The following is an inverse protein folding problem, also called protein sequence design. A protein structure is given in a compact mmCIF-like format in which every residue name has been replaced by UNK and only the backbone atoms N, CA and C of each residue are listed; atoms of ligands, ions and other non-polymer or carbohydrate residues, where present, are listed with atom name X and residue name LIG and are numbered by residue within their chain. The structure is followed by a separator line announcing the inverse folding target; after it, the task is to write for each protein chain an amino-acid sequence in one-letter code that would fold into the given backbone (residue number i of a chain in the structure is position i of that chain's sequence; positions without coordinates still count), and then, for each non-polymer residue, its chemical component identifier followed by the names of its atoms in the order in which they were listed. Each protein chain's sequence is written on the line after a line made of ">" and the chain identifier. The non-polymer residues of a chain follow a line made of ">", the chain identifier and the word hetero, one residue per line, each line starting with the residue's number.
data_IF_755408628522
#
_entry.id   IF_755408628522
#
_cell.length_a   1.000
_cell.length_b   1.000
_cell.length_c   1.000
_cell.angle_alpha   90.00
_cell.angle_beta   90.00
_cell.angle_gamma   90.00
#
_symmetry.space_group_name_H-M   'P 1'
#
loop_
_entity.id
_entity.type
_entity.pdbx_description
1 polymer ?
#
# COMPACT_ATOMS: atom_id res chain seq x y z
N UNK A 1 5.90 -3.79 11.67
CA UNK A 1 5.12 -2.57 12.45
C UNK A 1 5.75 -2.56 13.60
N UNK A 2 6.01 -1.63 14.15
CA UNK A 2 6.44 -1.01 15.57
C UNK A 2 5.17 -0.86 16.21
N UNK A 3 4.86 -1.42 17.26
CA UNK A 3 3.21 -0.77 17.75
C UNK A 3 3.51 0.15 18.21
N UNK A 4 2.25 0.85 17.65
CA UNK A 4 2.04 2.79 17.95
C UNK A 4 0.85 2.32 19.09
N UNK A 5 1.14 2.51 20.21
CA UNK A 5 0.18 2.78 21.18
C UNK A 5 -0.92 3.92 20.87
N UNK A 6 -0.41 5.13 20.41
CA UNK A 6 -1.38 6.21 19.81
C UNK A 6 -2.91 5.90 18.78
N UNK A 7 -2.05 5.37 18.00
CA UNK A 7 -2.59 4.49 16.85
C UNK A 7 -3.90 3.63 17.08
N UNK A 8 -3.38 3.14 18.16
CA UNK A 8 -4.11 1.34 18.52
C UNK A 8 -5.23 2.08 19.89
N UNK A 9 -5.32 3.21 20.66
CA UNK A 9 -6.01 3.73 21.30
C UNK A 9 -7.22 4.60 20.25
N UNK A 10 -6.31 5.23 19.33
CA UNK A 10 -7.61 6.30 18.29
C UNK A 10 -8.55 5.17 17.73
N UNK A 11 -8.14 3.52 17.50
CA UNK A 11 -8.97 2.59 16.15
C UNK A 11 -9.62 2.36 17.18
N UNK A 12 -9.34 1.90 18.86
CA UNK A 12 -10.41 1.55 20.14
C UNK A 12 -11.31 2.44 19.96
N UNK A 13 -11.15 4.04 20.23
CA UNK A 13 -12.06 4.31 20.04
C UNK A 13 -13.47 4.89 18.99
N UNK A 14 -12.70 4.17 17.56
CA UNK A 14 -13.57 4.49 16.76
C UNK A 14 -14.10 3.21 16.46
N UNK A 15 -13.60 2.34 16.49
CA UNK A 15 -14.42 0.97 16.63
C UNK A 15 -15.84 1.05 17.88
N UNK A 16 -15.25 1.56 19.08
CA UNK A 16 -16.29 1.84 19.87
C UNK A 16 -17.62 2.58 19.24
N UNK A 17 -17.22 3.83 18.13
CA UNK A 17 -18.32 4.79 18.19
C UNK A 17 -18.95 3.88 16.79
N UNK A 18 -18.08 2.92 15.99
CA UNK A 18 -19.19 2.38 15.02
C UNK A 18 -20.17 0.99 15.94
N UNK A 19 -19.57 0.86 16.94
CA UNK A 19 -20.04 -0.54 17.42
C UNK A 19 -21.69 0.43 18.21
N UNK A 20 -21.71 1.52 18.72
CA UNK A 20 -22.60 2.32 19.58
C UNK A 20 -23.82 2.21 18.40
N UNK A 21 -23.24 3.36 17.05
CA UNK A 21 -24.32 3.43 15.93
C UNK A 21 -24.91 1.99 15.54
N UNK A 22 -24.42 1.15 15.58
CA UNK A 22 -24.57 -0.12 15.10
C UNK A 22 -25.53 -1.48 16.17
N UNK A 23 -25.14 -0.95 17.10
CA UNK A 23 -26.04 -1.08 18.87
C UNK A 23 -27.60 -0.53 18.69
N UNK A 24 -27.37 0.96 18.34
CA UNK A 24 -28.73 1.72 18.18
C UNK A 24 -29.56 1.30 17.07
N UNK A 25 -28.62 0.85 16.35
CA UNK A 25 -29.87 0.45 14.47
C UNK A 25 -30.56 -0.46 14.96
N UNK A 26 -29.71 -1.40 15.47
CA UNK A 26 -29.68 -2.89 15.34
C UNK A 26 -31.18 -3.75 16.55
N UNK A 27 -31.19 -2.47 17.10
CA UNK A 27 -31.79 -2.37 18.40
C UNK A 27 -33.57 -3.00 18.36
N UNK A 28 -33.95 -2.44 16.93
CA UNK A 28 -35.10 -2.99 17.00
C UNK A 28 -35.07 -3.68 15.21
N UNK A 29 -34.28 -3.62 15.10
CA UNK A 29 -34.33 -5.06 13.56
C UNK A 29 -33.28 -6.21 14.04
N UNK A 30 -33.93 -7.14 13.44
CA UNK A 30 -33.07 -8.77 12.97
C UNK A 30 -31.49 -8.38 12.04
N UNK A 31 -31.60 -7.44 10.95
CA UNK A 31 -30.63 -7.47 10.25
C UNK A 31 -30.70 -6.15 9.97
N UNK A 32 -29.54 -5.40 9.12
CA UNK A 32 -28.96 -4.12 8.92
C UNK A 32 -30.22 -3.63 8.09
N UNK A 33 -29.98 -4.09 7.15
CA UNK A 33 -31.58 -3.87 5.79
C UNK A 33 -32.10 -4.44 5.58
N UNK A 34 -34.02 -4.30 6.14
CA UNK A 34 -35.08 -5.72 6.12
C UNK A 34 -34.50 -6.16 7.11
N UNK A 35 -36.21 -7.27 6.78
CA UNK A 35 -35.79 -8.54 8.00
C UNK A 35 -35.26 -9.45 7.47
N UNK A 36 -34.25 -9.90 6.65
CA UNK A 36 -33.30 -10.89 5.81
C UNK A 36 -32.09 -10.52 5.99
N UNK A 37 -31.19 -11.38 5.46
CA UNK A 37 -29.50 -11.68 5.25
C UNK A 37 -29.58 -10.80 3.94
N UNK A 38 -29.17 -9.61 3.80
CA UNK A 38 -28.59 -8.57 2.53
C UNK A 38 -27.05 -8.79 2.70
N UNK A 39 -26.50 -7.96 1.45
CA UNK A 39 -24.87 -7.81 1.21
C UNK A 39 -24.34 -6.81 2.27
N UNK A 40 -25.22 -6.04 3.01
CA UNK A 40 -24.98 -4.91 3.99
C UNK A 40 -24.70 -6.26 5.46
N UNK A 41 -25.86 -6.95 5.48
CA UNK A 41 -25.12 -8.05 6.58
C UNK A 41 -23.75 -9.10 6.29
N UNK A 42 -23.39 -9.01 5.09
CA UNK A 42 -22.41 -10.24 4.59
C UNK A 42 -21.27 -9.17 5.05
N UNK A 43 -21.37 -7.96 4.36
CA UNK A 43 -19.80 -6.97 4.12
C UNK A 43 -19.77 -6.58 6.17
N UNK A 44 -20.16 -6.30 6.55
CA UNK A 44 -20.06 -5.90 7.98
C UNK A 44 -19.38 -6.95 8.45
N UNK A 45 -20.57 -7.94 8.12
CA UNK A 45 -20.34 -9.16 9.75
C UNK A 45 -18.85 -9.67 8.71
N UNK A 46 -18.04 -9.49 7.65
CA UNK A 46 -16.82 -10.71 7.08
C UNK A 46 -15.90 -9.31 7.47
N UNK A 47 -16.02 -7.77 7.68
CA UNK A 47 -15.41 -7.02 8.25
C UNK A 47 -15.07 -6.64 9.80
N UNK A 48 -15.95 -6.99 10.58
CA UNK A 48 -16.08 -7.10 11.86
C UNK A 48 -15.85 -8.70 12.35
N UNK A 49 -15.36 -9.63 11.64
CA UNK A 49 -14.80 -10.90 11.44
C UNK A 49 -13.61 -11.10 12.84
N UNK A 50 -12.35 -10.49 12.02
CA UNK A 50 -11.30 -10.38 13.01
C UNK A 50 -11.55 -9.76 14.32
N UNK A 51 -12.36 -8.60 14.29
CA UNK A 51 -12.44 -7.68 15.57
C UNK A 51 -12.62 -8.75 16.65
N UNK A 52 -14.28 -10.07 16.31
CA UNK A 52 -14.65 -10.22 16.58
C UNK A 52 -13.61 -11.80 17.69
N UNK A 53 -13.02 -12.44 16.88
CA UNK A 53 -11.70 -13.25 16.66
C UNK A 53 -10.59 -12.89 17.32
N UNK A 54 -10.06 -11.68 17.69
CA UNK A 54 -8.53 -11.35 18.19
C UNK A 54 -9.32 -10.27 19.69
N UNK A 55 -9.85 -9.20 19.55
CA UNK A 55 -9.61 -8.08 19.97
C UNK A 55 -11.57 -7.54 20.90
N UNK A 56 -12.15 -8.13 20.72
CA UNK A 56 -13.72 -7.83 21.23
C UNK A 56 -14.14 -9.11 21.73
N UNK A 57 -13.43 -8.90 23.26
CA UNK A 57 -13.30 -9.25 24.32
C UNK A 57 -14.88 -9.63 25.78
N UNK A 58 -15.35 -10.13 26.29
CA UNK A 58 -16.31 -10.43 26.79
C UNK A 58 -16.72 -8.70 27.57
N UNK A 59 -16.04 -8.16 27.71
CA UNK A 59 -16.23 -7.07 28.79
C UNK A 59 -16.37 -5.65 27.93
N UNK A 60 -15.65 -6.02 26.36
CA UNK A 60 -16.16 -4.82 25.85
C UNK A 60 -17.04 -4.86 24.87
N UNK A 61 -17.59 -6.22 24.40
CA UNK A 61 -19.03 -6.63 23.94
C UNK A 61 -20.23 -6.58 24.69
N UNK A 62 -20.26 -6.36 25.94
CA UNK A 62 -20.93 -6.44 26.82
C UNK A 62 -21.90 -4.98 26.29
N UNK A 63 -21.56 -3.56 26.66
CA UNK A 63 -22.22 -2.60 26.19
C UNK A 63 -23.35 -3.20 24.85
N UNK A 64 -22.97 -3.94 23.98
CA UNK A 64 -22.93 -3.81 22.27
C UNK A 64 -24.03 -5.19 22.13
N UNK A 65 -24.97 -5.43 22.76
CA UNK A 65 -25.53 -7.02 22.87
C UNK A 65 -25.87 -7.15 21.74
N UNK A 66 -27.11 -6.00 21.21
CA UNK A 66 -27.33 -6.38 20.04
C UNK A 66 -26.75 -6.37 18.74
N UNK A 67 -25.67 -5.93 18.97
CA UNK A 67 -24.27 -5.95 17.77
C UNK A 67 -23.69 -7.39 17.82
N UNK A 68 -23.73 -7.96 18.94
CA UNK A 68 -23.24 -9.17 19.38
C UNK A 68 -23.66 -10.54 19.10
N UNK A 69 -25.60 -10.40 19.17
CA UNK A 69 -26.58 -11.03 18.87
C UNK A 69 -26.73 -11.32 17.44
N UNK A 70 -27.08 -10.24 16.17
CA UNK A 70 -26.82 -9.44 15.16
C UNK A 70 -25.38 -10.92 14.22
N UNK A 71 -24.01 -10.46 14.63
CA UNK A 71 -22.73 -11.33 14.39
C UNK A 71 -22.78 -12.65 14.84
N UNK A 72 -23.42 -13.20 15.91
CA UNK A 72 -23.92 -14.43 16.00
C UNK A 72 -24.34 -14.96 15.04
N UNK A 73 -25.66 -14.57 14.84
CA UNK A 73 -26.89 -14.99 14.19
C UNK A 73 -26.55 -14.70 12.87
N UNK A 74 -25.61 -14.36 12.37
CA UNK A 74 -24.82 -13.96 10.71
C UNK A 74 -23.89 -15.36 10.93
N UNK A 75 -22.98 -15.75 11.39
CA UNK A 75 -22.14 -16.20 11.23
C UNK A 75 -22.55 -17.69 11.15
N UNK A 76 -23.40 -17.79 12.15
CA UNK A 76 -24.68 -19.41 12.20
C UNK A 76 -25.15 -19.55 11.40
N UNK A 77 -25.42 -18.63 10.57
CA UNK A 77 -25.97 -19.09 8.88
C UNK A 77 -25.55 -20.35 8.09
N UNK A 78 -25.88 -21.04 7.83
CA UNK A 78 -25.32 -22.16 7.03
C UNK A 78 -24.44 -21.60 5.94
N UNK A 79 -24.74 -20.88 5.08
CA UNK A 79 -24.07 -19.97 4.28
C UNK A 79 -22.73 -19.45 4.66
N UNK A 80 -23.03 -18.72 5.85
CA UNK A 80 -21.73 -18.16 6.62
C UNK A 80 -20.75 -19.26 7.14
N UNK A 81 -21.62 -20.84 7.79
CA UNK A 81 -20.32 -21.55 8.34
C UNK A 81 -19.75 -22.34 6.93
N UNK A 82 -20.23 -22.55 5.87
CA UNK A 82 -19.86 -22.92 4.73
C UNK A 82 -18.40 -22.34 4.45
N UNK A 83 -18.44 -20.97 4.17
CA UNK A 83 -17.22 -20.35 4.02
C UNK A 83 -16.34 -20.03 4.97
N UNK A 84 -16.93 -19.31 6.60
CA UNK A 84 -16.07 -19.04 7.20
C UNK A 84 -15.61 -19.97 8.37
N UNK A 85 -16.50 -21.32 8.33
CA UNK A 85 -16.12 -22.38 9.31
C UNK A 85 -16.82 -22.27 10.55
N UNK A 86 -16.33 -22.55 11.57
CA UNK A 86 -17.02 -22.34 13.37
C UNK A 86 -15.86 -21.27 13.76
N UNK A 87 -16.72 -19.98 13.91
CA UNK A 87 -16.33 -19.11 14.25
C UNK A 87 -16.27 -18.83 16.16
N UNK A 88 -14.88 -19.07 16.64
CA UNK A 88 -15.01 -18.83 17.95
C UNK A 88 -14.54 -17.38 18.42
N UNK A 89 -15.74 -16.72 19.16
CA UNK A 89 -15.50 -15.58 20.03
C UNK A 89 -14.44 -15.30 20.80
N UNK A 90 -13.66 -14.20 20.58
CA UNK A 90 -12.67 -13.39 21.36
C UNK A 90 -12.53 -14.17 22.77
N UNK A 91 -12.13 -14.84 23.97
CA UNK A 91 -12.34 -15.14 25.27
C UNK A 91 -11.28 -13.91 26.37
N UNK A 92 -10.86 -13.54 25.15
CA UNK A 92 -9.18 -12.06 25.84
C UNK A 92 -8.76 -11.54 24.92
N UNK A 93 -8.79 -10.31 25.14
CA UNK A 93 -8.43 -9.23 24.01
C UNK A 93 -6.65 -9.73 23.75
N UNK A 94 -6.46 -10.01 22.30
CA UNK A 94 -5.20 -10.15 22.13
C UNK A 94 -4.09 -9.15 22.31
N UNK A 95 -3.09 -8.87 23.20
CA UNK A 95 -2.40 -8.03 23.88
C UNK A 95 -1.33 -8.68 23.08
N UNK A 96 -0.82 -7.31 22.68
CA UNK A 96 0.77 -7.31 21.75
C UNK A 96 1.77 -7.93 22.57
N UNK A 97 1.89 -9.34 22.18
CA UNK A 97 2.84 -9.95 23.07
C UNK A 97 4.42 -9.64 22.18
N UNK A 98 5.27 -8.87 22.61
CA UNK A 98 6.54 -8.27 22.01
C UNK A 98 7.52 -9.95 21.87
N UNK A 99 7.37 -10.61 22.34
CA UNK A 99 7.96 -12.03 22.34
C UNK A 99 7.40 -13.44 21.00
N UNK A 100 6.20 -12.98 20.90
CA UNK A 100 5.43 -13.83 19.64
C UNK A 100 6.00 -12.89 18.59
N UNK A 101 5.87 -11.49 18.44
CA UNK A 101 6.23 -10.40 17.29
C UNK A 101 7.81 -11.13 17.17
N UNK A 102 8.33 -11.20 18.13
CA UNK A 102 10.27 -11.60 17.87
C UNK A 102 10.13 -12.78 17.28
N UNK A 103 9.23 -13.75 17.47
CA UNK A 103 9.69 -15.70 16.74
C UNK A 103 9.32 -15.30 15.78
N UNK A 104 7.68 -14.74 15.14
CA UNK A 104 7.67 -14.94 13.58
C UNK A 104 8.46 -13.90 12.91
N UNK A 105 9.42 -13.25 13.45
CA UNK A 105 10.45 -12.54 12.44
C UNK A 105 11.31 -13.91 12.15
N UNK A 106 11.33 -14.21 10.40
CA UNK A 106 12.73 -15.01 10.17
C UNK A 106 13.75 -14.34 10.61
N UNK A 107 14.70 -15.81 11.40
CA UNK A 107 15.65 -15.56 12.02
C UNK A 107 16.56 -15.17 10.68
N UNK A 108 17.41 -14.38 10.95
CA UNK A 108 18.57 -13.91 10.12
C UNK A 108 19.74 -14.85 10.58
N UNK A 109 19.91 -16.04 9.86
CA UNK A 109 21.22 -16.74 11.04
C UNK A 109 22.45 -15.66 10.89
N UNK A 110 23.21 -15.65 11.72
CA UNK A 110 24.96 -16.03 11.84
C UNK A 110 25.21 -15.84 13.26
N UNK A 111 26.19 -16.97 13.04
CA UNK A 111 26.60 -18.07 14.34
C UNK A 111 26.82 -17.55 15.27
N UNK A 112 26.63 -18.50 16.43
CA UNK A 112 27.11 -18.14 17.76
C UNK A 112 28.61 -18.52 17.96
N UNK A 113 29.32 -18.19 18.64
CA UNK A 113 29.71 -18.33 20.43
C UNK A 113 31.10 -17.55 21.21
N UNK A 114 31.50 -17.16 22.32
CA UNK A 114 31.03 -17.73 23.05
C UNK A 114 31.63 -16.36 24.66
N UNK A 115 30.81 -16.37 25.38
CA UNK A 115 31.23 -15.55 26.92
C UNK A 115 32.64 -15.54 27.13
N UNK A 116 33.19 -14.03 27.57
CA UNK A 116 32.79 -14.16 28.96
C UNK A 116 32.72 -12.28 29.49
N UNK A 117 31.79 -11.87 30.04
CA UNK A 117 31.45 -10.42 30.77
C UNK A 117 32.96 -10.22 32.00
N UNK A 118 32.79 -9.08 32.45
CA UNK A 118 32.41 -7.61 32.26
C UNK A 118 32.78 -6.14 32.73
N UNK A 119 32.81 -5.33 32.49
CA UNK A 119 32.52 -3.96 33.39
C UNK A 119 33.52 -2.24 32.45
N UNK A 120 32.31 -1.28 32.10
CA UNK A 120 32.89 -0.03 32.61
C UNK A 120 33.94 0.25 31.51
N UNK A 121 33.06 1.95 30.90
CA UNK A 121 33.22 3.41 31.38
C UNK A 121 34.23 3.90 29.54
N UNK A 122 33.08 4.84 29.26
CA UNK A 122 33.47 6.03 28.97
C UNK A 122 33.52 6.28 26.93
N UNK A 123 32.53 6.85 26.39
CA UNK A 123 33.18 7.81 25.16
C UNK A 123 34.21 8.31 24.58
N UNK A 124 34.81 8.87 23.74
CA UNK A 124 33.74 8.70 22.46
C UNK A 124 34.72 9.36 20.56
N UNK A 125 34.32 9.29 20.00
CA UNK A 125 34.94 9.82 18.20
C UNK A 125 35.73 9.70 17.43
N UNK A 126 35.08 9.83 16.76
CA UNK A 126 36.25 10.13 15.31
C UNK A 126 36.26 8.95 14.59
N UNK A 127 36.02 8.98 12.77
CA UNK A 127 36.63 8.88 11.43
C UNK A 127 37.25 8.28 11.32
N UNK A 128 36.39 7.46 10.00
CA UNK A 128 37.23 7.56 8.43
C UNK A 128 37.81 6.08 7.71
N UNK A 129 37.66 5.65 6.26
CA UNK A 129 38.54 5.54 5.91
C UNK A 129 38.58 4.47 4.66
N UNK A 130 38.06 3.53 3.87
CA UNK A 130 38.52 3.30 2.74
C UNK A 130 39.53 1.85 2.53
N UNK A 131 39.00 0.97 1.44
CA UNK A 131 39.23 0.19 0.53
C UNK A 131 39.81 -1.30 0.63
N UNK A 132 38.65 -1.18 -0.39
CA UNK A 132 39.11 -2.85 -1.67
C UNK A 132 39.34 -3.84 -1.06
N UNK A 133 38.87 -5.20 -1.75
CA UNK A 133 39.17 -5.86 -2.41
C UNK A 133 37.69 -6.98 -3.02
N UNK A 134 36.99 -7.27 -3.59
CA UNK A 134 37.23 -8.33 -5.00
C UNK A 134 37.31 -9.47 -4.75
N UNK A 135 37.12 -10.53 -5.10
CA UNK A 135 36.33 -10.57 -5.98
C UNK A 135 35.97 -12.22 -6.38
N UNK A 136 34.79 -12.87 -6.53
CA UNK A 136 34.13 -14.36 -6.97
C UNK A 136 33.51 -14.73 -7.01
N UNK A 137 32.57 -15.50 -8.35
CA UNK A 137 31.36 -15.49 -8.71
C UNK A 137 30.76 -16.60 -8.00
N UNK A 138 29.48 -16.83 -7.96
CA UNK A 138 28.44 -17.62 -8.05
C UNK A 138 27.94 -18.98 -7.95
N UNK A 139 27.12 -19.58 -7.66
CA UNK A 139 25.79 -19.72 -8.60
C UNK A 139 24.48 -19.31 -7.62
N UNK A 140 23.33 -19.00 -8.64
CA UNK A 140 21.97 -19.15 -8.32
C UNK A 140 21.63 -19.79 -7.43
N UNK A 141 20.24 -19.54 -6.49
CA UNK A 141 18.96 -20.19 -6.35
C UNK A 141 18.42 -19.72 -7.28
N UNK A 142 17.06 -20.23 -7.41
CA UNK A 142 16.07 -20.85 -8.23
C UNK A 142 14.70 -19.81 -7.71
N UNK A 143 13.52 -18.96 -8.18
CA UNK A 143 12.68 -18.18 -7.73
C UNK A 143 12.33 -19.07 -6.73
N UNK A 144 11.58 -18.68 -5.97
CA UNK A 144 11.27 -18.75 -4.90
C UNK A 144 10.31 -17.43 -5.11
N UNK A 145 8.67 -17.99 -5.33
CA UNK A 145 7.65 -16.71 -5.71
C UNK A 145 7.27 -16.46 -4.48
N UNK A 146 7.31 -15.20 -4.31
CA UNK A 146 6.34 -14.67 -2.98
C UNK A 146 5.37 -14.98 -2.99
N UNK A 147 4.30 -14.95 -2.03
CA UNK A 147 3.35 -15.28 -1.51
C UNK A 147 2.07 -14.30 -1.90
N UNK A 148 2.61 -13.18 -2.20
CA UNK A 148 1.97 -12.41 -2.88
C UNK A 148 1.01 -12.94 -4.16
N UNK A 149 1.95 -13.50 -4.93
CA UNK A 149 1.69 -13.60 -6.52
C UNK A 149 0.82 -15.67 -6.16
N UNK A 150 1.02 -16.02 -4.99
CA UNK A 150 -0.37 -17.41 -4.92
C UNK A 150 -1.65 -16.69 -4.16
N UNK A 151 -1.35 -15.44 -3.69
CA UNK A 151 -2.72 -15.18 -3.16
C UNK A 151 -3.68 -14.65 -4.33
N UNK A 152 -2.72 -13.78 -5.41
CA UNK A 152 -3.42 -13.06 -6.77
C UNK A 152 -3.86 -14.52 -7.59
N UNK A 153 -3.57 -15.37 -7.56
CA UNK A 153 -3.43 -16.84 -8.37
C UNK A 153 -4.96 -17.16 -8.01
N UNK A 154 -5.43 -17.21 -6.15
CA UNK A 154 -6.28 -18.05 -6.11
C UNK A 154 -7.98 -16.68 -6.40
N UNK A 155 -8.01 -16.08 -6.71
CA UNK A 155 -9.06 -14.99 -6.65
C UNK A 155 -9.57 -15.25 -8.08
N UNK A 156 -10.50 -15.42 -8.43
CA UNK A 156 -11.27 -15.92 -9.78
C UNK A 156 -10.81 -14.45 -10.52
N UNK A 157 -10.16 -15.04 -12.05
CA UNK A 157 -9.61 -14.20 -12.99
C UNK A 157 -10.73 -12.95 -13.22
N UNK A 158 -10.73 -12.32 -12.54
CA UNK A 158 -11.62 -10.72 -13.51
C UNK A 158 -10.10 -10.80 -14.90
N UNK A 159 -10.89 -10.85 -16.11
CA UNK A 159 -10.06 -10.87 -17.14
C UNK A 159 -8.79 -9.67 -16.89
N UNK A 160 -7.54 -10.22 -16.90
CA UNK A 160 -6.22 -8.82 -16.65
C UNK A 160 -6.90 -8.16 -17.89
N UNK A 161 -7.23 -6.85 -17.69
CA UNK A 161 -7.30 -5.63 -18.53
C UNK A 161 -6.20 -5.42 -19.33
N UNK A 162 -4.41 -6.20 -19.52
CA UNK A 162 -3.82 -6.41 -19.77
C UNK A 162 -3.21 -7.32 -21.05
N UNK A 163 -3.79 -8.41 -20.51
CA UNK A 163 -3.78 -9.51 -21.22
C UNK A 163 -4.17 -9.72 -22.90
N UNK A 164 -4.49 -8.47 -23.22
CA UNK A 164 -4.58 -8.80 -25.06
C UNK A 164 -3.54 -8.01 -25.52
N UNK A 165 -2.48 -7.50 -24.52
CA UNK A 165 -1.45 -6.48 -25.00
C UNK A 165 0.40 -7.66 -25.12
N UNK A 166 0.88 -7.67 -26.32
CA UNK A 166 1.66 -8.53 -26.21
C UNK A 166 2.82 -8.61 -25.14
N UNK A 167 3.96 -9.54 -24.53
CA UNK A 167 4.43 -10.14 -23.60
C UNK A 167 5.68 -8.61 -23.88
N UNK A 168 6.08 -8.11 -23.24
CA UNK A 168 6.53 -6.47 -23.18
C UNK A 168 8.48 -7.33 -22.67
N UNK A 169 9.48 -6.27 -23.52
CA UNK A 169 10.85 -7.11 -22.92
C UNK A 169 11.11 -6.12 -21.62
N UNK A 170 10.21 -5.01 -21.22
CA UNK A 170 10.67 -4.64 -19.82
C UNK A 170 9.74 -5.38 -18.98
N UNK A 171 10.66 -5.15 -18.10
CA UNK A 171 10.20 -6.23 -16.96
C UNK A 171 9.89 -4.98 -15.88
N UNK A 172 8.83 -4.28 -14.89
CA UNK A 172 8.62 -3.61 -14.49
C UNK A 172 9.03 -3.54 -13.14
N UNK A 173 8.73 -5.05 -12.70
CA UNK A 173 9.76 -5.37 -11.10
C UNK A 173 10.66 -5.44 -10.84
N UNK A 174 11.85 -5.50 -11.90
CA UNK A 174 12.91 -5.81 -11.97
C UNK A 174 13.47 -3.56 -11.95
N UNK A 175 12.85 -3.20 -12.76
CA UNK A 175 13.25 -1.65 -12.77
C UNK A 175 12.65 -1.02 -11.38
N UNK A 176 11.34 -1.83 -10.77
CA UNK A 176 11.29 -1.50 -9.39
C UNK A 176 12.13 -1.30 -8.15
N UNK A 177 13.20 -2.58 -8.35
CA UNK A 177 13.71 -3.06 -7.70
C UNK A 177 15.01 -2.31 -7.70
N UNK A 178 15.60 -2.06 -8.84
CA UNK A 178 16.90 -0.72 -9.10
C UNK A 178 16.54 0.14 -8.66
N UNK A 179 15.64 0.91 -8.54
CA UNK A 179 15.07 2.23 -8.89
C UNK A 179 15.11 2.14 -6.73
N UNK A 180 14.42 1.29 -6.08
CA UNK A 180 14.33 1.43 -4.61
C UNK A 180 16.27 1.03 -3.71
N UNK A 181 16.98 0.28 -4.75
CA UNK A 181 18.21 -0.66 -4.17
C UNK A 181 19.72 0.59 -4.27
N UNK A 182 19.18 1.10 -5.90
CA UNK A 182 20.40 1.61 -6.62
C UNK A 182 19.73 2.96 -6.28
N UNK A 183 21.37 3.56 -6.92
CA UNK A 183 21.16 5.14 -7.10
C UNK A 183 20.38 5.40 -8.55
N UNK A 184 18.85 6.12 -8.34
CA UNK A 184 18.42 6.63 -9.08
C UNK A 184 18.55 7.10 -10.61
N UNK A 185 19.59 8.14 -10.15
CA UNK A 185 20.26 9.14 -11.23
C UNK A 185 21.39 8.46 -12.09
N UNK A 186 22.20 7.65 -11.55
CA UNK A 186 23.05 6.55 -12.06
C UNK A 186 22.72 5.51 -12.90
N UNK A 187 21.61 4.81 -12.16
CA UNK A 187 21.18 3.50 -12.49
C UNK A 187 20.25 3.34 -13.16
N UNK A 188 19.63 3.52 -12.32
CA UNK A 188 17.62 3.23 -12.19
C UNK A 188 17.42 3.88 -13.59
N UNK A 189 17.57 5.60 -14.03
CA UNK A 189 17.01 5.52 -15.10
C UNK A 189 18.11 5.52 -16.35
N UNK A 190 19.12 5.42 -16.50
CA UNK A 190 19.60 4.56 -17.76
C UNK A 190 19.07 3.15 -17.89
N UNK A 191 19.00 2.25 -16.86
CA UNK A 191 18.34 0.87 -16.93
C UNK A 191 17.45 1.61 -17.46
N UNK A 192 16.39 2.01 -17.11
CA UNK A 192 14.86 2.49 -17.70
C UNK A 192 14.75 2.94 -19.32
N UNK A 193 15.70 3.99 -19.26
CA UNK A 193 15.60 3.94 -21.12
C UNK A 193 15.99 3.17 -21.86
N UNK A 194 17.18 2.13 -21.29
CA UNK A 194 17.51 1.22 -22.08
C UNK A 194 16.79 0.10 -22.69
N UNK A 195 16.03 -0.23 -21.42
CA UNK A 195 14.73 -1.41 -21.17
C UNK A 195 13.52 -1.04 -21.56
N UNK A 196 13.24 0.26 -21.97
CA UNK A 196 11.79 1.26 -22.34
C UNK A 196 11.09 0.19 -23.19
N UNK A 197 10.08 -0.46 -22.96
CA UNK A 197 9.67 -1.12 -24.51
C UNK A 197 8.27 0.24 -24.48
N UNK A 198 8.79 0.86 -25.67
CA UNK A 198 8.20 1.98 -26.32
C UNK A 198 6.82 1.52 -26.68
N UNK A 199 6.58 0.39 -27.46
CA UNK A 199 4.92 -0.08 -28.02
C UNK A 199 4.25 -0.78 -26.66
N UNK A 200 4.84 -1.50 -26.18
CA UNK A 200 3.72 -1.77 -24.41
C UNK A 200 4.16 -0.90 -23.30
N UNK A 201 4.68 -0.04 -23.23
CA UNK A 201 4.72 1.08 -22.18
C UNK A 201 4.38 2.72 -22.74
N UNK A 202 3.74 3.15 -21.76
CA UNK A 202 3.77 4.73 -22.09
C UNK A 202 3.68 5.69 -20.79
N UNK A 203 4.02 6.71 -20.79
CA UNK A 203 4.55 8.00 -19.88
C UNK A 203 3.14 8.39 -20.05
N UNK A 204 2.47 8.80 -18.87
CA UNK A 204 1.94 9.96 -18.42
C UNK A 204 1.65 10.91 -17.06
N UNK A 205 1.73 12.45 -17.92
CA UNK A 205 1.95 13.52 -16.86
C UNK A 205 0.39 13.42 -16.27
N UNK A 206 0.05 13.04 -14.73
CA UNK A 206 -1.13 13.52 -14.01
C UNK A 206 -1.01 14.95 -12.95
N UNK A 207 -1.87 16.06 -13.56
CA UNK A 207 -1.43 17.27 -12.59
C UNK A 207 -3.36 17.14 -11.80
N UNK A 208 -3.41 17.67 -10.66
CA UNK A 208 -4.70 17.57 -9.95
C UNK A 208 -4.97 19.06 -10.40
N UNK A 209 -6.38 18.56 -10.78
CA UNK A 209 -7.06 20.08 -11.29
C UNK A 209 -8.11 20.95 -10.00
N UNK A 210 -7.65 20.56 -9.05
CA UNK A 210 -8.44 21.27 -8.04
C UNK A 210 -7.16 21.61 -6.58
N UNK A 211 -6.02 22.32 -7.24
CA UNK A 211 -5.36 22.76 -6.18
C UNK A 211 -5.98 23.69 -4.74
N UNK A 212 -7.18 24.39 -5.07
CA UNK A 212 -7.77 24.84 -4.31
C UNK A 212 -8.60 23.85 -3.32
N UNK A 213 -9.09 23.18 -3.05
CA UNK A 213 -9.14 21.77 -2.49
C UNK A 213 -7.98 21.49 -1.20
N UNK A 214 -6.51 21.65 -1.67
CA UNK A 214 -4.97 21.25 -1.20
C UNK A 214 -4.87 21.95 0.03
N UNK A 215 -5.63 22.04 1.18
CA UNK A 215 -5.58 22.92 2.27
C UNK A 215 -4.30 22.88 2.99
N UNK A 216 -3.91 21.44 3.50
CA UNK A 216 -3.11 21.00 4.34
C UNK A 216 -2.32 19.80 3.94
N UNK A 217 -0.61 20.10 3.78
CA UNK A 217 0.57 18.91 3.03
C UNK A 217 0.06 17.82 3.17
N UNK A 218 -0.23 17.35 4.70
CA UNK A 218 -0.03 15.98 5.24
C UNK A 218 -1.93 15.64 4.55
N UNK A 219 -2.82 16.53 4.12
CA UNK A 219 -4.01 15.72 3.78
C UNK A 219 -3.71 15.44 2.14
N UNK A 220 -3.12 16.50 1.93
CA UNK A 220 -2.42 16.13 0.45
C UNK A 220 -1.79 14.75 0.22
N UNK A 221 -0.79 14.55 1.11
CA UNK A 221 -0.08 13.25 1.26
C UNK A 221 -0.94 12.26 1.46
N UNK A 222 -1.76 12.21 2.31
CA UNK A 222 -2.74 11.15 2.75
C UNK A 222 -3.96 10.62 1.19
N UNK A 223 -4.07 12.00 0.60
CA UNK A 223 -5.04 11.91 -0.46
C UNK A 223 -4.38 10.58 -1.54
N UNK A 224 -2.95 11.36 -1.96
CA UNK A 224 -2.09 10.28 -2.94
C UNK A 224 -2.06 8.73 -2.52
N UNK A 225 -1.82 8.65 -1.20
CA UNK A 225 -1.51 7.49 -0.56
C UNK A 225 -3.09 6.47 -0.66
N UNK A 226 -4.29 7.00 -0.42
CA UNK A 226 -5.56 6.75 -0.65
C UNK A 226 -5.80 6.29 -1.57
N UNK A 227 -5.26 6.96 -3.22
CA UNK A 227 -5.45 6.74 -4.30
C UNK A 227 -4.71 5.25 -4.90
N UNK A 228 -3.47 5.61 -4.61
CA UNK A 228 -2.61 3.93 -4.37
C UNK A 228 -2.73 3.16 -4.17
N UNK A 229 -3.86 2.97 -2.52
CA UNK A 229 -4.50 1.82 -1.98
C UNK A 229 -5.43 1.51 -3.01
N UNK A 230 -6.19 2.27 -3.76
CA UNK A 230 -7.30 1.87 -4.50
C UNK A 230 -6.32 1.19 -5.79
N UNK A 231 -5.28 1.86 -6.19
CA UNK A 231 -4.89 1.35 -7.88
C UNK A 231 -4.10 -0.25 -7.21
N UNK A 232 -4.03 -0.48 -5.97
CA UNK A 232 -3.16 -1.49 -5.31
C UNK A 232 -3.22 -3.38 -6.76
N UNK A 233 -4.19 -2.89 -7.05
CA UNK A 233 -4.28 -3.95 -8.15
C UNK A 233 -3.69 -3.92 -9.78
N UNK A 234 -3.10 -2.67 -9.67
CA UNK A 234 -2.44 -1.82 -10.97
C UNK A 234 -0.96 -2.01 -10.58
N UNK A 235 -1.19 -2.17 -9.60
CA UNK A 235 0.83 -2.17 -9.21
C UNK A 235 1.98 -3.16 -10.09
N UNK A 236 1.20 -4.24 -10.52
CA UNK A 236 2.23 -5.44 -10.83
C UNK A 236 2.53 -4.60 -12.61
N UNK A 237 1.83 -3.82 -12.73
CA UNK A 237 1.58 -3.59 -14.64
C UNK A 237 1.30 -1.97 -14.46
N UNK A 238 1.75 -1.51 -13.34
CA UNK A 238 2.38 0.14 -13.72
C UNK A 238 3.39 0.29 -12.46
N UNK A 239 3.59 1.82 -12.56
CA UNK A 239 4.73 2.53 -11.51
C UNK A 239 4.40 4.24 -11.75
N UNK A 240 4.87 5.12 -10.51
CA UNK A 240 4.57 6.43 -10.84
C UNK A 240 5.06 6.62 -9.71
N UNK A 241 5.98 8.18 -9.85
CA UNK A 241 6.20 9.29 -8.93
C UNK A 241 5.50 10.06 -8.77
N UNK A 242 4.68 10.42 -7.91
CA UNK A 242 3.77 11.73 -7.63
C UNK A 242 4.65 12.38 -6.64
N UNK A 243 4.26 13.69 -6.62
CA UNK A 243 4.81 14.47 -5.91
C UNK A 243 3.65 15.96 -5.34
N UNK A 244 4.22 16.07 -3.94
CA UNK A 244 3.27 17.28 -3.64
C UNK A 244 4.37 18.65 -3.44
N UNK A 245 3.58 19.39 -4.24
CA UNK A 245 4.90 21.19 -4.38
C UNK A 245 3.93 22.21 -3.13
N UNK A 246 4.67 23.03 -2.94
CA UNK A 246 3.78 23.91 -2.30
C UNK A 246 4.18 24.06 -0.69
N UNK A 247 3.29 24.76 -0.01
CA UNK A 247 3.30 24.93 1.40
C UNK A 247 1.56 25.14 1.65
N UNK A 248 1.25 24.64 2.64
CA UNK A 248 0.20 24.77 3.63
C UNK A 248 -0.59 25.73 2.35
N UNK A 249 -1.81 25.81 1.95
CA UNK A 249 -3.13 26.57 1.59
C UNK A 249 -2.71 27.25 0.17
N UNK A 250 -1.12 26.73 -0.10
CA UNK A 250 -0.96 26.32 -1.87
C UNK A 250 -0.32 25.11 -2.36
N UNK A 251 -1.11 24.65 -2.41
CA UNK A 251 -0.23 23.21 -2.90
C UNK A 251 -0.28 22.71 -4.32
N UNK A 252 0.39 21.75 -4.63
CA UNK A 252 -0.37 21.43 -5.81
C UNK A 252 0.28 20.03 -6.09
N UNK A 253 -0.75 18.78 -6.61
CA UNK A 253 -0.10 17.77 -6.63
C UNK A 253 -0.09 17.38 -8.49
N UNK A 254 1.51 16.54 -8.60
CA UNK A 254 1.37 16.41 -10.12
C UNK A 254 2.36 14.54 -10.12
N UNK A 255 2.23 13.97 -10.54
CA UNK A 255 3.00 12.60 -10.83
C UNK A 255 3.33 12.28 -12.17
N UNK A 256 4.75 11.26 -12.31
CA UNK A 256 4.68 10.62 -13.59
C UNK A 256 4.46 9.23 -13.12
N UNK A 257 3.32 8.81 -13.99
CA UNK A 257 2.79 7.48 -14.46
C UNK A 257 3.49 6.81 -15.42
N UNK A 258 3.72 5.24 -15.25
CA UNK A 258 4.14 4.55 -16.23
C UNK A 258 3.39 3.11 -16.65
N UNK A 259 2.68 3.07 -17.35
CA UNK A 259 1.11 2.24 -17.39
C UNK A 259 1.76 0.93 -18.69
N UNK A 260 1.42 -0.15 -18.60
CA UNK A 260 1.63 -0.89 -19.31
C UNK A 260 0.29 -0.35 -20.70
N UNK A 261 0.92 -0.38 -21.67
CA UNK A 261 0.08 -0.27 -23.11
C UNK A 261 0.04 1.41 -23.21
N UNK A 262 -0.79 1.71 -24.42
CA UNK A 262 -0.57 3.05 -25.09
C UNK A 262 -1.66 3.93 -24.56
N UNK A 263 -2.79 3.12 -23.94
CA UNK A 263 -3.69 4.14 -23.50
C UNK A 263 -3.82 4.17 -21.88
N UNK A 264 -4.25 4.83 -21.47
CA UNK A 264 -4.62 5.53 -19.92
C UNK A 264 -4.79 3.87 -19.33
N UNK A 265 -4.41 3.63 -17.92
CA UNK A 265 -5.19 2.33 -17.77
C UNK A 265 -5.88 2.47 -17.20
N UNK A 266 -6.52 3.85 -16.38
CA UNK A 266 -7.65 3.88 -15.25
C UNK A 266 -8.70 3.68 -16.48
N UNK A 267 -8.86 3.80 -17.67
CA UNK A 267 -10.31 4.08 -18.36
C UNK A 267 -10.46 2.29 -18.93
N UNK A 268 -9.53 1.30 -18.83
CA UNK A 268 -9.75 0.03 -18.47
C UNK A 268 -10.28 -0.72 -17.62
N UNK A 269 -10.58 -0.64 -16.09
CA UNK A 269 -11.19 -1.07 -15.40
C UNK A 269 -12.31 0.42 -14.35
N UNK A 270 -13.70 -0.13 -14.31
CA UNK A 270 -14.17 1.11 -13.36
C UNK A 270 -13.89 1.67 -12.25
N UNK A 271 -12.80 0.12 -11.95
CA UNK A 271 -12.57 0.35 -10.44
C UNK A 271 -11.90 1.39 -10.11
N UNK A 272 -10.84 1.40 -11.07
CA UNK A 272 -9.71 2.53 -11.67
C UNK A 272 -10.30 3.78 -11.66
N UNK A 273 -11.31 3.97 -11.97
CA UNK A 273 -11.97 5.27 -12.46
C UNK A 273 -12.51 6.25 -11.01
N UNK A 274 -12.29 5.70 -10.01
CA UNK A 274 -12.83 7.06 -9.04
C UNK A 274 -11.91 8.22 -8.83
N UNK A 275 -10.88 8.02 -8.73
CA UNK A 275 -9.84 9.29 -8.67
C UNK A 275 -8.99 9.65 -9.62
N UNK A 276 -9.18 9.52 -10.95
CA UNK A 276 -8.73 9.57 -12.23
C UNK A 276 -9.65 10.61 -12.48
N UNK A 277 -10.62 11.07 -12.76
CA UNK A 277 -11.53 12.76 -13.03
C UNK A 277 -11.28 13.85 -12.29
N UNK A 278 -10.17 13.57 -11.46
CA UNK A 278 -9.69 14.58 -10.57
C UNK A 278 -8.36 14.84 -11.12
N UNK A 279 -8.12 14.46 -12.01
CA UNK A 279 -6.52 14.81 -12.30
C UNK A 279 -6.33 15.19 -14.06
N UNK A 280 -5.72 15.64 -14.41
CA UNK A 280 -5.35 16.47 -15.92
C UNK A 280 -4.48 15.16 -16.17
N UNK A 281 -4.74 14.21 -17.41
CA UNK A 281 -3.98 13.19 -18.09
C UNK A 281 -2.97 13.82 -19.67
N UNK A 282 -1.74 14.16 -19.33
CA UNK A 282 -1.13 14.09 -20.69
C UNK A 282 -0.09 12.87 -21.28
N UNK A 283 -0.73 12.16 -22.05
CA UNK A 283 0.65 10.99 -22.44
C UNK A 283 1.63 11.99 -23.10
N UNK A 284 2.94 11.93 -22.61
CA UNK A 284 4.10 12.16 -22.72
C UNK A 284 5.11 11.14 -24.05
N UNK A 285 5.57 11.83 -25.16
CA UNK A 285 6.61 11.11 -25.84
C UNK A 285 7.80 11.06 -25.09
N UNK A 286 8.09 9.75 -25.17
CA UNK A 286 9.45 9.20 -24.67
C UNK A 286 10.38 9.98 -24.95
N UNK A 287 10.69 10.65 -26.56
CA UNK A 287 11.74 10.74 -27.45
C UNK A 287 11.86 12.23 -27.46
N UNK A 288 10.71 13.09 -26.42
CA UNK A 288 11.16 14.96 -26.24
C UNK A 288 11.80 14.62 -24.91
N UNK A 289 12.71 15.49 -24.94
CA UNK A 289 14.01 16.18 -23.94
C UNK A 289 13.15 16.59 -22.90
N UNK A 290 11.74 17.06 -22.61
CA UNK A 290 10.23 17.72 -22.16
C UNK A 290 10.57 16.26 -20.65
N UNK A 291 9.89 15.47 -21.56
CA UNK A 291 9.47 13.71 -21.17
C UNK A 291 10.94 13.45 -20.54
N UNK A 292 11.94 13.50 -20.74
CA UNK A 292 13.00 12.96 -20.48
C UNK A 292 13.83 13.90 -19.28
N UNK A 293 13.79 15.01 -18.99
CA UNK A 293 13.72 16.00 -18.03
C UNK A 293 12.75 15.63 -16.79
N UNK A 294 11.41 15.71 -17.29
CA UNK A 294 10.56 15.56 -16.09
C UNK A 294 10.82 14.05 -15.62
N UNK A 295 11.11 12.94 -16.51
CA UNK A 295 10.90 11.62 -15.65
C UNK A 295 11.92 11.75 -15.23
N UNK A 296 13.08 12.49 -15.13
CA UNK A 296 14.60 12.37 -14.26
C UNK A 296 14.11 13.04 -13.22
N UNK A 297 13.29 14.22 -13.10
CA UNK A 297 13.15 14.99 -11.93
C UNK A 297 12.56 14.69 -10.94
N UNK A 298 11.49 13.92 -11.38
CA UNK A 298 10.38 13.12 -10.67
C UNK A 298 11.16 11.52 -10.15
N UNK A 299 11.94 10.92 -10.37
CA UNK A 299 12.40 9.54 -10.50
C UNK A 299 13.71 9.89 -9.36
N UNK A 300 13.98 10.88 -9.63
CA UNK A 300 15.25 11.70 -8.29
C UNK A 300 14.65 12.45 -7.14
N UNK A 301 13.09 12.78 -7.36
CA UNK A 301 12.91 13.70 -6.24
C UNK A 301 13.94 14.70 -6.41
N UNK A 302 14.63 15.54 -7.55
CA UNK A 302 16.12 16.53 -7.54
C UNK A 302 15.45 17.53 -8.63
N UNK A 303 15.06 18.68 -9.08
CA UNK A 303 14.99 18.89 -10.06
C UNK A 303 14.26 20.60 -9.85
N UNK A 304 14.45 21.20 -11.01
CA UNK A 304 14.04 22.51 -11.00
C UNK A 304 12.50 22.95 -10.80
N UNK A 305 11.96 21.82 -11.45
CA UNK A 305 9.94 21.55 -11.25
C UNK A 305 9.90 22.99 -12.51
N UNK A 306 10.58 23.48 -13.32
CA UNK A 306 10.06 24.68 -13.52
C UNK A 306 8.86 24.79 -14.23
N UNK A 307 8.29 23.31 -14.48
CA UNK A 307 6.99 23.47 -14.77
C UNK A 307 5.46 23.37 -14.15
N UNK A 308 5.94 23.33 -12.55
CA UNK A 308 4.84 23.49 -11.21
C UNK A 308 5.50 25.05 -11.15
N UNK A 309 6.24 25.23 -10.77
CA UNK A 309 7.14 26.32 -10.67
C UNK A 309 6.87 26.73 -9.14
N UNK A 310 6.48 25.61 -7.85
CA UNK A 310 6.40 25.06 -7.03
C UNK A 310 7.41 24.46 -6.24
N UNK A 311 7.83 25.01 -5.06
CA UNK A 311 8.52 24.24 -4.20
C UNK A 311 8.86 22.46 -4.14
N UNK A 312 9.14 22.15 -3.90
CA UNK A 312 9.18 20.12 -3.88
C UNK A 312 9.25 20.23 -1.98
N UNK A 313 8.08 19.30 -1.87
CA UNK A 313 7.43 19.33 -0.34
C UNK A 313 7.75 17.98 -0.13
N UNK A 314 7.12 16.80 -0.61
CA UNK A 314 7.21 15.54 -0.47
C UNK A 314 6.58 14.78 -1.64
N UNK A 315 7.55 13.41 -2.05
CA UNK A 315 6.92 12.31 -3.11
C UNK A 315 6.74 11.56 -2.30
N UNK A 316 6.00 10.77 -3.08
CA UNK A 316 5.65 9.03 -2.59
C UNK A 316 5.78 8.42 -3.91
N UNK A 317 6.39 7.12 -4.18
CA UNK A 317 6.11 6.14 -5.26
C UNK A 317 5.08 5.23 -4.99
N UNK A 318 4.42 4.80 -6.34
CA UNK A 318 3.67 3.77 -6.30
C UNK A 318 3.98 2.65 -6.91
N UNK A 319 4.40 1.59 -6.64
CA UNK A 319 5.31 0.50 -6.98
C UNK A 319 4.59 -0.85 -6.28
#
# INVERSE_FOLDING_TARGET
>A
MQFNKQATEQAKEDVKRALTVLNQHLNTRTFLVGERVSLADITVACSMLWLYKQVLEPSFRQPYSNVTRWFVTCVNQPQFKAVLGEVKLCEKMAQFDAKKFSEMQPKKETPAKKEKAPKEAAKPQEKKEKEKKKEEKKPAPEEEMDESDAALAAEPKAKDPFAHLPKSAFVMDEFKRKYSNEDTLAVALPYFWEHFDREGYSIWYGEYKFPDELTLTFMSCNLIAGMFQRLDKLRKNAFASAILFGTNNNSSISAIWIFRGQELAFTLSPDWQIDYESYDWRKLDPDSEECKTMVKEYFSWEGEFKHVGKAFNQGKIFK
#
